data_IF_692157149232
#
_entry.id   IF_692157149232
#
_cell.length_a   1.000
_cell.length_b   1.000
_cell.length_c   1.000
_cell.angle_alpha   90.00
_cell.angle_beta   90.00
_cell.angle_gamma   90.00
#
_symmetry.space_group_name_H-M   'P 1'
#
loop_
_entity.id
_entity.type
_entity.pdbx_description
1 polymer ?
#
# COMPACT_ATOMS: atom_id res chain seq x y z
N UNK A 1 -4.02 7.41 -7.87
CA UNK A 1 -2.88 8.20 -8.29
C UNK A 1 -2.88 9.69 -7.62
N UNK A 2 -2.78 10.23 -6.31
CA UNK A 2 -2.64 11.38 -5.70
C UNK A 2 -2.28 12.16 -6.53
N UNK A 3 -2.68 13.54 -6.41
CA UNK A 3 -1.60 14.44 -7.00
C UNK A 3 -1.55 15.22 -5.82
N UNK A 4 -0.10 15.75 -5.99
CA UNK A 4 0.37 16.66 -5.30
C UNK A 4 -0.30 18.16 -4.84
N UNK A 5 -0.58 17.83 -3.20
CA UNK A 5 -1.68 19.12 -2.81
C UNK A 5 -0.54 19.82 -2.01
N UNK A 6 -1.07 21.22 -1.32
CA UNK A 6 0.16 22.30 -0.31
C UNK A 6 -0.57 21.88 1.12
N UNK A 7 -1.45 21.18 1.36
CA UNK A 7 -2.15 21.26 2.63
C UNK A 7 -2.60 20.14 2.70
N UNK A 8 -2.71 19.36 3.87
CA UNK A 8 -3.45 18.28 4.25
C UNK A 8 -4.83 18.54 4.77
N UNK A 9 -5.89 17.85 3.92
CA UNK A 9 -7.20 18.18 4.15
C UNK A 9 -7.49 17.37 5.63
N UNK A 10 -8.66 18.53 6.26
CA UNK A 10 -9.04 17.90 7.21
C UNK A 10 -10.41 17.83 7.46
N UNK A 11 -11.04 16.80 8.36
CA UNK A 11 -12.69 16.54 8.55
C UNK A 11 -12.56 15.02 8.38
N UNK A 12 -13.72 14.38 9.16
CA UNK A 12 -13.73 12.85 9.10
C UNK A 12 -14.06 12.07 8.54
N UNK A 13 -14.39 12.69 6.31
CA UNK A 13 -14.00 12.10 5.44
C UNK A 13 -12.69 11.37 4.85
N UNK A 14 -11.84 12.16 5.81
CA UNK A 14 -10.13 11.61 5.07
C UNK A 14 -9.29 10.01 6.12
N UNK A 15 -8.77 9.93 5.05
CA UNK A 15 -8.08 9.12 5.64
C UNK A 15 -6.41 9.22 5.30
N UNK A 16 -5.66 9.53 6.11
CA UNK A 16 -4.16 9.86 6.04
C UNK A 16 -3.33 8.79 5.96
N UNK A 17 -2.04 8.14 4.68
CA UNK A 17 -1.39 6.87 5.25
C UNK A 17 -0.12 7.78 4.89
N UNK A 18 0.65 7.07 5.84
CA UNK A 18 2.40 7.19 5.31
C UNK A 18 2.37 6.85 4.24
N UNK A 19 3.26 7.91 3.14
CA UNK A 19 3.68 7.99 1.73
C UNK A 19 4.93 7.04 2.04
N UNK A 20 5.40 6.33 1.40
CA UNK A 20 6.46 5.28 1.45
C UNK A 20 6.72 5.41 -0.33
N UNK A 21 7.91 5.95 -0.30
CA UNK A 21 9.30 5.90 -1.77
C UNK A 21 9.55 4.82 -2.50
N UNK A 22 8.36 4.68 -3.42
CA UNK A 22 8.87 3.28 -3.80
C UNK A 22 8.42 2.80 -5.04
N UNK A 23 8.12 1.61 -5.84
CA UNK A 23 7.92 0.66 -6.75
C UNK A 23 6.56 0.53 -6.20
N UNK A 24 5.33 1.09 -7.20
CA UNK A 24 4.05 0.48 -7.07
C UNK A 24 3.64 -0.92 -7.29
N UNK A 25 3.03 -1.41 -6.22
CA UNK A 25 2.98 -3.13 -6.55
C UNK A 25 2.02 -3.55 -6.68
N UNK A 26 0.90 -4.27 -7.78
CA UNK A 26 -0.05 -5.09 -7.85
C UNK A 26 -0.14 -6.73 -7.60
N UNK A 27 -0.38 -7.11 -6.02
CA UNK A 27 -0.02 -8.25 -5.92
C UNK A 27 -1.60 -8.82 -6.51
N UNK A 28 -1.51 -10.01 -7.29
CA UNK A 28 -2.57 -10.65 -7.70
C UNK A 28 -2.41 -12.26 -6.95
N UNK A 29 -2.64 -12.60 -6.16
CA UNK A 29 -3.08 -14.30 -6.04
C UNK A 29 -4.01 -14.94 -6.55
N UNK A 30 -3.99 -15.99 -7.09
CA UNK A 30 -5.42 -16.83 -7.71
C UNK A 30 -4.93 -18.34 -7.51
N UNK A 31 -5.15 -18.98 -6.34
CA UNK A 31 -5.01 -19.98 -5.91
C UNK A 31 -3.42 -20.40 -5.63
N UNK A 32 -2.67 -21.34 -5.94
CA UNK A 32 -1.21 -21.36 -5.91
C UNK A 32 -0.60 -20.12 -6.76
N UNK A 33 -0.82 -19.36 -7.74
CA UNK A 33 -0.33 -18.70 -8.47
C UNK A 33 -0.16 -17.10 -7.74
N UNK A 34 0.97 -16.53 -7.88
CA UNK A 34 1.21 -15.13 -7.53
C UNK A 34 1.56 -14.46 -8.30
N UNK A 35 1.31 -13.19 -8.68
CA UNK A 35 1.94 -12.29 -9.64
C UNK A 35 2.32 -10.99 -8.84
N UNK A 36 3.34 -10.37 -9.11
CA UNK A 36 3.58 -8.94 -9.11
C UNK A 36 4.03 -8.12 -10.43
N UNK A 37 2.51 -7.25 -10.56
CA UNK A 37 2.31 -6.18 -11.20
C UNK A 37 3.05 -4.93 -11.01
N UNK A 38 4.26 -4.53 -11.67
CA UNK A 38 4.28 -2.89 -11.36
C UNK A 38 3.05 -2.16 -12.28
N UNK A 39 3.68 -0.88 -11.90
CA UNK A 39 2.43 0.33 -12.70
C UNK A 39 2.07 -0.03 -13.85
N UNK A 40 3.21 -0.27 -14.66
CA UNK A 40 2.96 -0.81 -15.97
C UNK A 40 2.97 -1.95 -16.85
N UNK A 41 2.25 -2.70 -15.64
CA UNK A 41 1.98 -4.00 -15.59
C UNK A 41 3.27 -5.15 -16.15
N UNK A 42 4.36 -4.91 -16.39
CA UNK A 42 5.62 -5.61 -16.04
C UNK A 42 5.63 -6.47 -15.07
N UNK A 43 5.53 -7.68 -15.31
CA UNK A 43 5.70 -8.97 -14.20
C UNK A 43 7.12 -8.55 -13.55
N UNK A 44 7.21 -8.71 -12.59
CA UNK A 44 8.16 -8.67 -11.24
C UNK A 44 8.20 -10.07 -10.76
N UNK A 45 7.28 -10.63 -10.60
CA UNK A 45 7.10 -12.12 -9.72
C UNK A 45 8.31 -12.33 -9.26
N UNK A 46 9.45 -12.63 -10.19
CA UNK A 46 10.50 -13.29 -10.06
C UNK A 46 12.15 -12.15 -9.29
N UNK A 47 11.53 -11.08 -9.02
CA UNK A 47 12.27 -9.98 -8.73
C UNK A 47 12.34 -9.74 -6.83
N UNK A 48 11.07 -9.89 -6.65
CA UNK A 48 10.88 -9.42 -4.96
C UNK A 48 10.03 -10.94 -4.42
N UNK A 49 10.79 -12.29 -4.47
CA UNK A 49 10.71 -13.40 -3.93
C UNK A 49 9.95 -13.59 -2.19
N UNK A 50 10.23 -12.32 -1.99
CA UNK A 50 9.47 -12.49 0.04
C UNK A 50 7.71 -11.97 -0.21
N UNK A 51 7.79 -11.00 -1.42
CA UNK A 51 6.60 -10.61 -1.42
C UNK A 51 5.83 -11.78 -1.74
N UNK A 52 6.16 -12.72 -2.40
CA UNK A 52 5.54 -13.45 -3.55
C UNK A 52 5.39 -14.65 -2.30
N UNK A 53 6.13 -14.82 -1.48
CA UNK A 53 5.90 -15.98 0.02
C UNK A 53 5.19 -15.67 0.36
N UNK A 54 4.74 -14.25 1.10
CA UNK A 54 3.95 -13.41 1.83
C UNK A 54 2.44 -13.88 1.31
N UNK A 55 2.65 -13.57 -0.05
CA UNK A 55 0.89 -13.49 -0.51
C UNK A 55 1.03 -15.16 -0.59
N UNK A 56 1.61 -16.09 -0.34
CA UNK A 56 0.92 -17.46 -0.71
C UNK A 56 0.36 -17.82 0.71
N UNK A 57 1.27 -17.44 1.56
CA UNK A 57 0.34 -17.91 2.62
C UNK A 57 -0.49 -17.82 3.11
N UNK A 58 -1.55 -16.58 2.26
CA UNK A 58 -3.04 -16.61 2.32
C UNK A 58 -3.58 -17.63 0.97
N UNK A 59 -4.27 -18.78 1.28
CA UNK A 59 -4.79 -19.14 0.22
C UNK A 59 -6.24 -18.88 -0.37
N UNK A 60 -6.72 -17.84 0.07
CA UNK A 60 -7.85 -16.82 -0.51
C UNK A 60 -7.33 -16.32 -1.71
N UNK A 61 -7.90 -16.47 -2.64
CA UNK A 61 -7.79 -15.48 -3.75
C UNK A 61 -7.83 -14.11 -3.31
N UNK A 62 -7.07 -13.13 -3.97
CA UNK A 62 -6.93 -11.98 -3.29
C UNK A 62 -5.87 -10.91 -4.12
N UNK A 63 -6.44 -9.43 -4.50
CA UNK A 63 -5.46 -9.03 -5.44
C UNK A 63 -5.46 -7.59 -4.47
N UNK A 64 -3.85 -7.04 -4.46
CA UNK A 64 -3.80 -6.28 -3.45
C UNK A 64 -2.58 -5.16 -4.16
N UNK A 65 -3.09 -3.76 -3.51
CA UNK A 65 -2.67 -2.99 -3.85
C UNK A 65 -1.48 -1.96 -3.22
N UNK A 66 -0.06 -1.33 -3.51
CA UNK A 66 1.12 -1.64 -2.47
C UNK A 66 1.79 -1.03 -3.48
N UNK A 67 2.74 -0.69 -2.29
CA UNK A 67 4.20 0.27 -2.40
C UNK A 67 5.06 -0.77 -2.17
N UNK A 68 5.95 -1.46 -3.17
CA UNK A 68 7.64 -2.30 -2.89
C UNK A 68 8.27 -1.45 -2.17
N UNK A 69 8.80 -1.78 -1.21
CA UNK A 69 10.02 -0.59 0.03
C UNK A 69 11.35 -1.54 -0.15
N UNK A 70 12.42 -0.72 0.07
CA UNK A 70 13.37 -1.29 1.41
C UNK A 70 13.14 0.02 2.24
N UNK A 71 13.01 -0.72 3.59
CA UNK A 71 13.11 0.47 4.74
C UNK A 71 14.48 0.52 5.82
N UNK A 72 15.05 2.14 5.77
CA UNK A 72 16.09 1.88 6.50
C UNK A 72 15.94 1.53 7.81
N UNK A 73 16.89 1.79 9.02
CA UNK A 73 16.52 1.15 10.68
C UNK A 73 15.78 2.08 11.22
N UNK A 74 15.84 3.51 10.59
CA UNK A 74 14.79 4.84 11.24
C UNK A 74 13.28 4.12 10.54
N UNK A 75 13.13 3.03 9.35
CA UNK A 75 11.75 2.84 9.18
C UNK A 75 11.62 3.88 7.67
N UNK A 76 12.27 4.81 7.28
CA UNK A 76 12.06 5.72 6.24
C UNK A 76 12.48 4.75 5.30
N UNK A 77 12.00 4.86 4.33
CA UNK A 77 12.05 4.06 2.53
C UNK A 77 13.75 4.94 1.81
N UNK A 78 14.36 3.89 1.87
CA UNK A 78 15.15 3.88 0.55
C UNK A 78 15.35 3.69 -0.86
N UNK A 79 14.69 4.73 -1.07
CA UNK A 79 14.28 4.41 -2.80
C UNK A 79 16.21 4.23 -3.89
N UNK A 80 16.42 4.81 -2.97
CA UNK A 80 18.55 4.50 -3.63
C UNK A 80 18.89 3.12 -3.57
N UNK A 81 18.45 2.38 -2.53
CA UNK A 81 18.49 1.29 -2.14
C UNK A 81 17.83 0.52 -3.03
N UNK A 82 16.46 0.43 -3.06
CA UNK A 82 15.59 -0.04 -4.03
C UNK A 82 15.92 0.22 -5.74
N UNK A 83 16.15 1.25 -5.82
CA UNK A 83 16.63 1.30 -7.29
C UNK A 83 18.19 0.29 -7.25
N UNK A 84 18.73 0.31 -6.93
CA UNK A 84 20.12 -0.19 -6.89
C UNK A 84 19.91 -1.84 -7.26
N UNK A 85 18.89 -2.22 -7.18
CA UNK A 85 18.39 -3.78 -7.34
C UNK A 85 19.81 -4.58 -6.19
N UNK A 86 20.13 -4.12 -5.48
CA UNK A 86 21.70 -4.95 -4.82
C UNK A 86 20.32 -5.61 -3.14
N UNK A 87 19.28 -5.03 -2.91
CA UNK A 87 18.49 -5.81 -1.90
C UNK A 87 16.96 -6.00 -2.65
N UNK A 88 16.60 -6.74 -3.81
CA UNK A 88 15.65 -7.38 -4.16
C UNK A 88 15.13 -8.19 -3.40
N UNK A 89 15.37 -9.13 -2.87
CA UNK A 89 15.42 -10.18 -1.78
C UNK A 89 14.82 -9.12 -0.69
N UNK A 90 15.06 -8.11 -0.22
CA UNK A 90 15.00 -7.47 1.32
C UNK A 90 13.73 -6.80 1.11
N UNK A 91 12.93 -6.46 -0.56
CA UNK A 91 11.72 -5.62 -0.55
C UNK A 91 10.83 -6.02 0.28
N UNK A 92 9.55 -5.33 0.57
CA UNK A 92 8.57 -5.65 1.62
C UNK A 92 7.60 -4.88 1.11
N UNK A 93 6.13 -5.43 0.83
CA UNK A 93 5.30 -4.39 0.71
C UNK A 93 4.21 -3.80 1.57
N UNK A 94 4.13 -2.04 1.27
CA UNK A 94 3.45 -1.46 1.91
C UNK A 94 1.96 -1.41 1.25
N UNK A 95 1.22 -2.16 1.58
CA UNK A 95 -0.27 -2.46 1.16
C UNK A 95 -0.93 -1.22 1.39
N UNK A 96 -1.67 -0.53 0.48
CA UNK A 96 -2.80 0.24 1.10
C UNK A 96 -4.39 0.49 0.84
N UNK A 97 -4.17 -0.81 0.01
CA UNK A 97 -6.10 -1.16 -0.91
C UNK A 97 -6.05 -2.55 -1.35
N UNK A 98 -7.34 -3.16 -1.37
CA UNK A 98 -7.65 -4.70 -1.62
C UNK A 98 -8.83 -4.18 -2.67
N UNK A 99 -8.69 -4.98 -3.71
CA UNK A 99 -9.46 -4.82 -5.06
C UNK A 99 -10.42 -5.99 -5.02
N UNK A 100 -9.85 -7.69 -4.84
CA UNK A 100 -10.39 -8.33 -4.99
C UNK A 100 -10.15 -9.31 -3.58
N UNK A 101 -11.06 -10.18 -3.26
CA UNK A 101 -11.16 -10.80 -2.18
C UNK A 101 -11.81 -12.15 -2.55
N UNK A 102 -11.14 -13.40 -1.82
CA UNK A 102 -12.42 -14.56 -1.91
C UNK A 102 -13.30 -14.68 -3.31
N UNK A 103 -12.45 -13.91 -4.60
CA UNK A 103 -13.43 -14.19 -5.51
C UNK A 103 -14.04 -12.38 -6.33
N UNK A 104 -14.84 -11.83 -5.15
CA UNK A 104 -15.60 -10.36 -4.68
C UNK A 104 -14.80 -9.64 -5.59
N UNK A 105 -15.51 -8.71 -6.22
CA UNK A 105 -14.63 -7.10 -6.64
C UNK A 105 -15.21 -6.57 -5.49
N UNK A 106 -14.03 -5.90 -4.65
CA UNK A 106 -14.34 -4.83 -4.06
C UNK A 106 -13.98 -3.75 -4.09
N UNK A 107 -13.92 -2.89 -5.04
CA UNK A 107 -13.84 -2.19 -5.89
C UNK A 107 -15.09 -1.21 -6.05
N UNK A 108 -16.07 -1.38 -6.00
CA UNK A 108 -17.24 -0.62 -5.56
C UNK A 108 -17.49 -0.42 -4.25
N UNK A 109 -17.06 -0.62 -3.38
CA UNK A 109 -17.01 -0.52 -1.94
C UNK A 109 -16.11 0.51 -1.56
N UNK A 110 -16.26 1.88 -0.80
CA UNK A 110 -15.85 2.64 0.04
C UNK A 110 -14.28 2.19 0.16
N UNK A 111 -13.72 3.01 0.39
CA UNK A 111 -12.21 2.59 0.81
C UNK A 111 -12.41 2.29 2.19
N UNK A 112 -12.97 3.08 2.82
CA UNK A 112 -13.27 2.25 4.36
C UNK A 112 -13.51 0.90 5.01
N UNK A 113 -14.05 0.39 3.76
CA UNK A 113 -14.38 -1.01 4.43
C UNK A 113 -13.68 -1.91 3.29
N UNK A 114 -12.54 -1.49 1.84
CA UNK A 114 -11.85 -1.97 1.19
C UNK A 114 -10.37 -2.21 2.60
N UNK A 115 -9.99 -1.50 3.20
CA UNK A 115 -9.28 -1.12 4.30
C UNK A 115 -9.39 -2.00 5.78
N UNK A 116 -10.72 -2.11 6.04
CA UNK A 116 -11.19 -3.01 6.86
C UNK A 116 -10.63 -4.77 6.20
N UNK A 117 -10.93 -4.63 5.12
CA UNK A 117 -11.04 -6.29 4.36
C UNK A 117 -9.54 -6.73 4.19
N UNK A 118 -8.82 -5.65 4.11
CA UNK A 118 -6.73 -5.72 3.52
C UNK A 118 -6.57 -5.97 5.39
N UNK A 119 -6.88 -5.21 6.34
CA UNK A 119 -6.49 -5.37 7.56
C UNK A 119 -7.28 -6.96 7.95
N UNK A 120 -7.97 -7.38 7.66
CA UNK A 120 -8.50 -8.71 8.04
C UNK A 120 -7.74 -9.87 7.22
N UNK A 121 -7.34 -9.74 5.64
CA UNK A 121 -6.60 -10.58 4.65
C UNK A 121 -5.23 -10.65 5.79
N UNK A 122 -4.81 -9.51 6.05
CA UNK A 122 -3.11 -9.18 6.36
C UNK A 122 -3.15 -9.81 8.03
N UNK A 123 -4.22 -10.10 9.09
CA UNK A 123 -4.46 -10.07 10.07
C UNK A 123 -3.69 -11.62 10.90
N UNK A 124 -2.44 -10.87 11.58
CA UNK A 124 -2.11 -12.57 12.14
C UNK A 124 -0.70 -13.00 11.42
N UNK A 125 -0.66 -12.07 10.29
CA UNK A 125 0.87 -12.52 9.78
C UNK A 125 1.20 -11.49 8.73
N UNK A 126 2.66 -11.17 9.86
CA UNK A 126 3.76 -10.60 9.93
C UNK A 126 4.50 -10.79 8.78
N UNK A 127 4.59 -11.00 7.97
CA UNK A 127 5.49 -11.18 6.65
C UNK A 127 6.18 -10.13 5.95
N UNK A 128 6.31 -9.78 4.68
CA UNK A 128 6.63 -8.92 3.62
C UNK A 128 5.67 -8.19 3.12
N UNK A 129 4.18 -8.58 3.70
CA UNK A 129 3.09 -7.59 3.16
C UNK A 129 2.69 -7.01 4.83
N UNK A 130 2.55 -5.88 4.92
CA UNK A 130 2.00 -5.16 5.78
C UNK A 130 1.06 -4.15 5.47
N UNK A 131 -0.01 -3.87 6.35
CA UNK A 131 -1.00 -2.18 5.84
C UNK A 131 -0.11 -1.43 6.10
N UNK A 132 -0.32 -0.62 5.16
CA UNK A 132 0.20 0.97 5.02
C UNK A 132 -0.77 1.67 6.62
N UNK A 133 0.75 2.11 7.10
CA UNK A 133 -0.06 2.83 8.54
C UNK A 133 -1.03 3.91 8.13
N UNK A 134 -2.31 4.05 8.92
CA UNK A 134 -3.51 5.33 8.50
C UNK A 134 -4.17 5.81 9.45
N UNK A 135 -4.08 7.20 9.44
CA UNK A 135 -5.25 7.51 10.30
C UNK A 135 -6.53 8.16 9.82
N UNK A 136 -7.47 8.09 10.63
CA UNK A 136 -8.60 8.86 10.09
C UNK A 136 -9.18 10.34 10.98
N UNK A 137 -9.45 11.08 9.61
CA UNK A 137 -10.33 11.87 10.56
C UNK A 137 -9.75 13.66 10.65
N UNK A 138 -9.91 14.44 11.98
CA UNK A 138 -9.06 15.68 11.39
C UNK A 138 -8.13 15.79 11.73
N UNK A 139 -7.23 14.74 12.60
CA UNK A 139 -6.01 14.58 12.91
C UNK A 139 -4.71 14.60 11.87
N UNK A 140 -5.34 14.70 10.80
CA UNK A 140 -4.17 14.70 9.62
C UNK A 140 -2.93 15.78 9.50
N UNK A 141 -3.19 16.94 10.15
CA UNK A 141 -2.20 17.86 10.27
C UNK A 141 -1.07 17.65 11.34
N UNK A 142 -2.01 16.74 12.10
CA UNK A 142 -1.07 16.07 13.27
C UNK A 142 -0.03 15.41 13.31
N UNK A 143 -0.66 14.17 12.17
CA UNK A 143 -0.32 13.05 11.95
C UNK A 143 0.96 13.67 10.52
N UNK A 144 0.87 14.59 9.90
CA UNK A 144 1.84 14.99 9.44
C UNK A 144 2.92 15.83 9.59
N UNK A 145 2.73 16.75 10.81
CA UNK A 145 4.00 17.30 11.73
C UNK A 145 4.75 15.82 12.18
N UNK A 146 4.22 14.99 12.34
CA UNK A 146 4.89 13.77 13.18
C UNK A 146 5.18 13.28 11.83
N UNK A 147 4.94 12.71 10.63
CA UNK A 147 5.85 12.02 9.54
C UNK A 147 6.85 13.16 9.62
N UNK A 148 6.87 14.42 9.28
CA UNK A 148 7.97 15.23 9.14
C UNK A 148 8.96 15.10 10.10
N UNK A 149 8.85 15.09 11.50
CA UNK A 149 9.89 14.87 12.34
C UNK A 149 10.59 13.04 12.33
N UNK A 150 9.89 11.82 12.02
CA UNK A 150 10.04 11.09 11.66
C UNK A 150 11.09 11.04 10.79
N UNK A 151 11.02 12.07 9.65
CA UNK A 151 11.99 11.66 8.12
C UNK A 151 10.93 10.98 7.41
N UNK A 152 9.93 11.23 7.35
CA UNK A 152 9.31 10.42 6.20
C UNK A 152 8.59 11.26 5.49
N UNK A 153 8.65 10.56 4.23
CA UNK A 153 8.36 11.66 3.18
C UNK A 153 6.84 12.18 3.07
N UNK A 154 5.69 11.95 3.60
CA UNK A 154 5.04 12.64 3.93
C UNK A 154 3.69 11.99 3.56
N UNK A 155 2.31 12.61 3.52
CA UNK A 155 1.05 11.57 3.49
C UNK A 155 0.40 11.49 2.30
N UNK A 156 -0.08 10.21 1.96
CA UNK A 156 -1.47 10.24 0.79
C UNK A 156 -2.35 10.41 1.91
N UNK A 157 -3.34 11.73 1.55
CA UNK A 157 -5.01 11.70 2.16
C UNK A 157 -5.96 11.56 1.04
N UNK A 158 -6.90 10.63 1.44
CA UNK A 158 -8.00 9.55 0.76
C UNK A 158 -9.09 9.86 1.36
N UNK A 159 -9.80 10.19 0.18
CA UNK A 159 -11.74 10.10 0.87
C UNK A 159 -12.00 8.65 1.18
N UNK A 160 -12.42 8.33 2.66
CA UNK A 160 -13.06 7.53 3.01
C UNK A 160 -14.26 6.52 2.34
N UNK A 161 -14.95 7.36 1.55
CA UNK A 161 -16.06 6.86 1.33
C UNK A 161 -15.70 6.80 0.02
N UNK A 162 -15.05 6.83 -0.90
CA UNK A 162 -15.08 6.80 -2.22
C UNK A 162 -14.50 5.52 -2.94
N UNK A 163 -15.25 5.00 -3.96
CA UNK A 163 -14.74 4.00 -4.98
C UNK A 163 -12.99 4.42 -5.00
N UNK A 164 -12.66 2.66 -5.41
CA UNK A 164 -11.32 2.57 -6.44
C UNK A 164 -11.66 2.97 -7.38
N UNK A 165 -10.76 4.48 -8.35
CA UNK A 165 -10.94 4.35 -9.54
C UNK A 165 -9.05 4.36 -9.80
N UNK A 166 -9.37 3.99 -11.55
CA UNK A 166 -7.68 3.74 -11.85
C UNK A 166 -7.81 4.91 -12.82
N UNK A 167 -6.56 5.30 -12.50
CA UNK A 167 -5.91 6.90 -13.15
C UNK A 167 -5.69 7.93 -12.27
N UNK A 168 -5.44 8.66 -12.77
CA UNK A 168 -4.89 10.07 -11.48
C UNK A 168 -6.53 10.71 -11.43
N UNK A 169 -6.68 10.83 -9.61
CA UNK A 169 -7.59 11.10 -8.99
C UNK A 169 -7.40 12.74 -8.70
N UNK A 170 -8.31 13.64 -8.76
CA UNK A 170 -8.51 14.40 -8.51
C UNK A 170 -8.42 15.39 -6.44
N UNK A 171 -9.01 14.00 -6.17
CA UNK A 171 -9.69 13.86 -4.97
C UNK A 171 -8.42 12.91 -3.93
#
# INVERSE_FOLDING_TARGET
MATAAKHVPSGPDWIHEVKYDGYRMLVIRQNERVRLLSRNGTDWTKRYPWIVQAALKNRERHFVDGEAVVLGVDGVSDFNALHSRRHDDEVQLYAFDILVRGGEDLRPLPLSLRKSNLARLLRGRPDDMFVTPFEAGEIGSEVYRAAVRMGLEGLVSKRRDRRYSSGRSKD
#
